data_IF_873561836310
#
_entry.id   IF_873561836310
#
_cell.length_a   1.000
_cell.length_b   1.000
_cell.length_c   1.000
_cell.angle_alpha   90.00
_cell.angle_beta   90.00
_cell.angle_gamma   90.00
#
_symmetry.space_group_name_H-M   'P 1'
#
loop_
_entity.id
_entity.type
_entity.pdbx_description
1 polymer ?
#
# COMPACT_ATOMS: atom_id res chain seq x y z
N UNK A 1 14.09 11.27 4.49
CA UNK A 1 12.50 11.97 4.09
C UNK A 1 12.87 13.44 4.70
N UNK A 2 12.38 14.33 4.06
CA UNK A 2 12.28 15.25 4.85
C UNK A 2 10.95 16.07 5.40
N UNK A 3 10.95 16.61 6.56
CA UNK A 3 10.01 16.76 7.40
C UNK A 3 10.02 18.36 7.31
N UNK A 4 8.94 18.55 7.99
CA UNK A 4 8.46 20.15 7.85
C UNK A 4 7.74 20.38 9.35
N UNK A 5 7.98 21.28 10.08
CA UNK A 5 7.20 21.44 11.43
C UNK A 5 5.86 22.10 10.89
N UNK A 6 4.52 21.31 11.90
CA UNK A 6 3.58 21.85 11.17
C UNK A 6 2.83 22.20 12.71
N UNK A 7 2.34 23.66 12.78
CA UNK A 7 1.85 23.66 14.15
C UNK A 7 0.25 23.48 14.06
N UNK A 8 -0.62 22.56 14.89
CA UNK A 8 -2.34 22.37 14.39
C UNK A 8 -2.42 22.12 15.95
N UNK A 9 -3.79 23.22 15.75
CA UNK A 9 -4.66 23.39 17.27
C UNK A 9 -5.48 21.96 17.35
N UNK A 10 -5.66 20.99 18.49
CA UNK A 10 -6.92 20.22 18.73
C UNK A 10 -7.39 20.51 20.21
N UNK A 11 -8.42 19.83 19.37
CA UNK A 11 -9.17 20.26 21.27
C UNK A 11 -8.71 19.24 22.20
N UNK A 12 -8.66 19.55 23.71
CA UNK A 12 -8.38 19.63 24.75
C UNK A 12 -8.75 18.26 25.37
N UNK A 13 -9.98 17.77 25.22
CA UNK A 13 -10.84 16.44 25.41
C UNK A 13 -9.77 15.40 24.29
N UNK A 14 -9.86 15.61 22.93
CA UNK A 14 -9.24 14.43 21.94
C UNK A 14 -7.70 14.16 22.60
N UNK A 15 -7.07 15.07 22.63
CA UNK A 15 -5.43 15.43 23.07
C UNK A 15 -5.52 14.16 24.40
N UNK A 16 -6.30 14.40 25.48
CA UNK A 16 -6.40 13.57 26.39
C UNK A 16 -7.01 11.95 26.20
N UNK A 17 -7.93 11.88 25.20
CA UNK A 17 -8.30 10.32 24.58
C UNK A 17 -7.20 10.09 23.94
N UNK A 18 -5.95 10.38 22.96
CA UNK A 18 -5.35 10.57 22.57
C UNK A 18 -3.95 9.36 23.11
N UNK A 19 -3.92 10.47 24.86
CA UNK A 19 -2.76 9.77 25.57
C UNK A 19 -3.01 9.07 26.14
N UNK A 20 -4.29 8.88 26.43
CA UNK A 20 -5.00 7.58 27.39
C UNK A 20 -4.42 6.13 26.21
N UNK A 21 -5.10 6.25 25.19
CA UNK A 21 -4.56 4.81 23.86
C UNK A 21 -3.03 5.05 23.77
N UNK A 22 -2.36 6.10 24.09
CA UNK A 22 -0.43 5.92 22.87
C UNK A 22 0.37 5.70 23.58
N UNK A 23 -0.44 6.64 24.98
CA UNK A 23 0.66 6.83 26.47
C UNK A 23 1.89 7.84 26.00
N UNK A 24 2.40 7.66 26.61
CA UNK A 24 3.77 8.78 26.39
C UNK A 24 4.65 9.16 24.93
N UNK A 25 4.46 10.02 24.41
CA UNK A 25 5.70 10.44 23.13
C UNK A 25 4.99 9.50 21.71
N UNK A 26 3.83 8.90 22.46
CA UNK A 26 3.19 8.91 21.17
C UNK A 26 2.14 9.29 20.38
N UNK A 27 1.73 10.29 20.81
CA UNK A 27 0.57 11.27 20.01
C UNK A 27 1.29 11.55 18.47
N UNK A 28 2.76 12.44 18.48
CA UNK A 28 3.16 12.60 16.81
C UNK A 28 3.03 11.57 16.15
N UNK A 29 3.74 10.08 16.24
CA UNK A 29 3.41 8.77 15.55
C UNK A 29 2.30 8.75 15.48
N UNK A 30 1.02 8.54 15.93
CA UNK A 30 0.09 8.23 15.92
C UNK A 30 -0.93 9.28 15.07
N UNK A 31 -1.16 10.24 15.28
CA UNK A 31 -1.33 11.30 14.35
C UNK A 31 -1.15 11.59 12.76
N UNK A 32 0.47 11.23 12.53
CA UNK A 32 1.38 10.88 11.20
C UNK A 32 0.50 9.60 10.66
N UNK A 33 0.39 8.53 11.27
CA UNK A 33 -0.29 7.16 11.25
C UNK A 33 -1.53 7.29 10.53
N UNK A 34 -2.20 8.08 11.80
CA UNK A 34 -3.70 7.88 11.52
C UNK A 34 -3.89 9.07 10.21
N UNK A 35 -3.55 10.33 10.01
CA UNK A 35 -3.71 10.98 8.82
C UNK A 35 -2.93 10.76 7.80
N UNK A 36 -2.06 10.01 7.58
CA UNK A 36 -1.39 8.87 6.55
C UNK A 36 -2.64 8.00 6.11
N UNK A 37 -3.67 6.80 6.68
CA UNK A 37 -4.41 6.61 6.74
C UNK A 37 -5.58 6.81 5.81
N UNK A 38 -6.17 8.32 6.71
CA UNK A 38 -7.11 9.33 6.29
C UNK A 38 -7.08 9.90 5.19
N UNK A 39 -5.59 10.13 4.72
CA UNK A 39 -5.36 10.59 3.22
C UNK A 39 -5.30 9.38 2.38
N UNK A 40 -4.88 8.31 2.72
CA UNK A 40 -4.79 7.29 1.93
C UNK A 40 -6.48 6.74 1.48
N UNK A 41 -7.22 6.78 2.41
CA UNK A 41 -8.48 6.29 2.25
C UNK A 41 -9.70 7.58 1.19
N UNK A 42 -9.35 8.88 1.40
CA UNK A 42 -9.96 10.17 0.90
C UNK A 42 -9.70 9.78 -0.66
N UNK A 43 -7.94 9.67 -1.03
CA UNK A 43 -7.41 9.08 -2.48
C UNK A 43 -8.25 8.11 -3.13
N UNK A 44 -8.33 7.05 -1.90
CA UNK A 44 -9.12 5.87 -2.85
C UNK A 44 -11.06 6.22 -3.46
N UNK A 45 -11.08 6.90 -2.13
CA UNK A 45 -13.08 7.61 -2.33
C UNK A 45 -12.92 8.03 -3.87
N UNK A 46 -11.82 9.22 -3.59
CA UNK A 46 -11.78 9.73 -4.93
C UNK A 46 -11.74 8.91 -6.23
N UNK A 47 -11.39 8.35 -6.45
CA UNK A 47 -10.55 7.78 -7.59
C UNK A 47 -11.90 6.55 -7.69
N UNK A 48 -12.60 5.93 -6.50
CA UNK A 48 -13.70 5.23 -6.90
C UNK A 48 -14.71 6.03 -7.36
N UNK A 49 -14.87 7.42 -6.96
CA UNK A 49 -15.95 8.24 -7.68
C UNK A 49 -15.78 8.21 -9.22
N UNK A 50 -14.18 8.70 -9.78
CA UNK A 50 -14.13 9.19 -10.77
C UNK A 50 -14.64 7.74 -11.60
N UNK A 51 -14.99 8.95 -12.91
CA UNK A 51 -14.78 7.81 -14.36
C UNK A 51 -13.70 7.36 -14.61
N UNK A 52 -12.59 7.55 -14.52
CA UNK A 52 -11.18 7.53 -14.77
C UNK A 52 -11.13 5.62 -15.16
N UNK A 53 -10.99 4.64 -15.91
CA UNK A 53 -10.38 3.53 -15.75
C UNK A 53 -9.83 3.12 -14.74
N UNK A 54 -10.04 2.11 -13.92
CA UNK A 54 -9.41 1.44 -12.82
C UNK A 54 -7.69 0.79 -13.62
N UNK A 55 -8.42 0.31 -14.81
CA UNK A 55 -7.25 -0.93 -15.49
C UNK A 55 -7.31 0.11 -16.61
N UNK A 56 -6.17 -0.12 -17.39
CA UNK A 56 -5.59 0.21 -18.59
C UNK A 56 -4.86 -0.46 -19.41
N UNK A 57 -4.74 -1.13 -20.70
CA UNK A 57 -4.31 -2.38 -21.30
C UNK A 57 -2.68 -2.11 -21.52
N UNK A 58 -2.54 -0.34 -21.86
CA UNK A 58 -1.71 0.00 -22.24
C UNK A 58 -0.74 0.37 -20.93
N UNK A 59 -1.11 0.30 -19.95
CA UNK A 59 -0.20 -0.32 -18.86
C UNK A 59 0.21 -1.55 -18.25
N UNK A 60 0.13 -2.38 -18.84
CA UNK A 60 -0.12 -4.36 -18.60
C UNK A 60 0.39 -4.23 -19.97
N UNK A 61 1.49 -4.10 -20.43
CA UNK A 61 2.19 -4.82 -21.56
C UNK A 61 2.51 -6.51 -21.66
N UNK A 62 2.89 -7.04 -19.89
CA UNK A 62 2.78 -8.21 -19.81
C UNK A 62 1.82 -9.38 -19.88
N UNK A 63 0.58 -8.51 -20.11
CA UNK A 63 -0.91 -9.41 -20.49
C UNK A 63 -1.26 -9.11 -21.68
N UNK A 64 -0.74 -8.50 -22.97
CA UNK A 64 -1.11 -8.49 -24.35
C UNK A 64 -1.16 -9.66 -24.85
N UNK A 65 -0.63 -10.62 -24.39
CA UNK A 65 -1.00 -12.21 -25.38
C UNK A 65 -2.02 -12.82 -24.34
N UNK A 66 -2.95 -12.37 -23.56
CA UNK A 66 -3.96 -12.30 -22.56
C UNK A 66 -3.23 -13.35 -21.78
N UNK A 67 -4.10 -13.20 -20.09
CA UNK A 67 -3.85 -13.56 -18.87
C UNK A 67 -3.62 -14.56 -18.66
N UNK A 68 -4.73 -15.41 -19.41
CA UNK A 68 -4.07 -16.90 -19.45
C UNK A 68 -2.60 -17.65 -19.95
N UNK A 69 -1.84 -16.53 -20.92
CA UNK A 69 -0.57 -17.22 -21.63
C UNK A 69 0.45 -16.35 -20.33
N UNK A 70 -0.15 -15.35 -19.77
CA UNK A 70 0.84 -14.37 -18.90
C UNK A 70 0.70 -15.53 -17.64
N UNK A 71 0.03 -16.35 -17.23
CA UNK A 71 0.13 -16.81 -15.63
C UNK A 71 0.55 -18.26 -16.66
N UNK A 72 0.91 -19.01 -17.56
CA UNK A 72 1.06 -19.95 -17.57
C UNK A 72 2.77 -20.11 -17.64
N UNK A 73 3.26 -18.84 -18.20
CA UNK A 73 4.41 -18.52 -18.45
C UNK A 73 4.84 -18.62 -16.63
N UNK A 74 4.56 -17.67 -16.27
CA UNK A 74 4.71 -17.49 -14.42
C UNK A 74 4.66 -18.83 -13.78
N UNK A 75 3.80 -19.89 -14.19
CA UNK A 75 3.88 -21.25 -13.97
C UNK A 75 4.79 -22.22 -13.91
N UNK A 76 5.65 -21.74 -15.42
CA UNK A 76 6.72 -22.72 -15.75
C UNK A 76 7.86 -21.98 -15.33
N UNK A 77 7.94 -20.61 -15.39
CA UNK A 77 8.90 -20.16 -14.57
C UNK A 77 9.19 -20.63 -12.94
N UNK A 78 7.98 -20.58 -12.19
CA UNK A 78 8.08 -21.28 -10.92
C UNK A 78 8.66 -22.90 -10.92
N UNK A 79 8.54 -23.67 -11.96
CA UNK A 79 8.46 -25.10 -11.47
C UNK A 79 9.68 -24.79 -12.25
N UNK A 80 10.55 -24.32 -12.86
CA UNK A 80 12.01 -24.38 -13.72
C UNK A 80 12.90 -23.91 -12.17
N UNK A 81 12.64 -22.59 -11.61
CA UNK A 81 13.11 -22.70 -10.35
C UNK A 81 13.31 -23.32 -9.29
N UNK A 82 12.05 -24.25 -9.39
CA UNK A 82 12.27 -25.09 -7.89
C UNK A 82 13.08 -26.41 -8.65
N UNK A 83 12.97 -26.72 -9.70
CA UNK A 83 13.79 -27.98 -10.10
C UNK A 83 15.30 -27.52 -10.19
N UNK A 84 15.95 -26.30 -10.42
CA UNK A 84 17.27 -25.56 -10.15
C UNK A 84 17.58 -26.19 -8.80
N UNK A 85 16.41 -25.41 -7.85
CA UNK A 85 17.09 -25.47 -6.39
C UNK A 85 17.20 -27.06 -6.56
N UNK A 86 16.48 -27.94 -5.89
CA UNK A 86 16.48 -29.36 -6.06
C UNK A 86 17.94 -30.06 -7.02
N UNK A 87 18.20 -29.70 -7.98
CA UNK A 87 19.17 -30.30 -8.73
C UNK A 87 20.56 -29.28 -8.15
N UNK A 88 20.60 -28.40 -7.18
CA UNK A 88 21.97 -28.05 -6.38
C UNK A 88 21.97 -28.61 -5.25
N UNK A 89 20.89 -29.61 -5.05
CA UNK A 89 21.25 -30.61 -3.73
C UNK A 89 21.24 -32.32 -3.48
N UNK A 90 22.41 -32.14 -4.93
CA UNK A 90 22.35 -33.41 -4.96
C UNK A 90 24.23 -33.75 -6.02
#
# INVERSE_FOLDING_TARGET
MNTVRTHIVLPEDLVRDIDALVGPRGRSAFIVETARDAVRRKRLLQFLRSDEPAWKEENHPELAKGAAAWVRKLRAEGERATRRRLKGKY
#
